data_IF_827429063597
#
_entry.id   IF_827429063597
#
_cell.length_a   1.000
_cell.length_b   1.000
_cell.length_c   1.000
_cell.angle_alpha   90.00
_cell.angle_beta   90.00
_cell.angle_gamma   90.00
#
_symmetry.space_group_name_H-M   'P 1'
#
loop_
_entity.id
_entity.type
_entity.pdbx_description
1 polymer ?
#
# COMPACT_ATOMS: atom_id res chain seq x y z
N UNK A 1 3.56 -3.25 -1.13
CA UNK A 1 4.45 -2.61 0.58
C UNK A 1 4.43 -3.15 1.34
N UNK A 2 4.11 -4.69 1.80
CA UNK A 2 4.94 -5.58 2.51
C UNK A 2 6.43 -6.64 1.46
N UNK A 3 6.45 -6.00 0.92
CA UNK A 3 7.38 -6.42 0.00
C UNK A 3 8.95 -5.49 -0.02
N UNK A 4 8.34 -4.36 -0.30
CA UNK A 4 9.21 -2.82 0.25
C UNK A 4 9.93 -3.05 1.85
N UNK A 5 9.05 -3.68 2.72
CA UNK A 5 9.47 -3.41 3.99
C UNK A 5 10.13 -4.59 4.34
N UNK A 6 10.06 -5.68 3.30
CA UNK A 6 10.82 -6.98 3.50
C UNK A 6 12.42 -6.41 2.79
N UNK A 7 12.07 -6.24 1.49
CA UNK A 7 13.85 -5.62 1.30
C UNK A 7 14.37 -4.79 2.16
N UNK A 8 13.78 -3.74 2.68
CA UNK A 8 14.77 -2.77 3.47
C UNK A 8 14.89 -3.64 4.39
N UNK A 9 14.49 -4.61 5.28
CA UNK A 9 14.92 -5.24 6.53
C UNK A 9 16.26 -6.02 6.10
N UNK A 10 15.95 -6.76 4.86
CA UNK A 10 16.91 -7.75 4.96
C UNK A 10 18.17 -7.50 3.94
N UNK A 11 18.14 -6.56 3.29
CA UNK A 11 19.21 -5.66 2.37
C UNK A 11 19.81 -4.20 2.99
N UNK A 12 18.64 -3.77 3.62
CA UNK A 12 18.92 -2.17 3.77
C UNK A 12 18.73 -1.03 2.75
N UNK A 13 17.70 -1.95 1.54
CA UNK A 13 17.49 -0.73 0.56
C UNK A 13 16.31 -1.66 0.09
N UNK A 14 15.76 -0.60 -0.69
CA UNK A 14 14.48 -0.61 -1.51
C UNK A 14 14.81 0.09 -2.82
N UNK A 15 14.04 -0.36 -3.76
CA UNK A 15 14.23 -0.10 -5.40
C UNK A 15 12.33 -0.47 -5.82
N UNK A 16 12.90 1.03 -6.19
CA UNK A 16 11.32 1.22 -6.86
C UNK A 16 11.42 1.30 -8.20
N UNK A 17 10.35 1.05 -8.88
CA UNK A 17 10.09 1.54 -10.57
C UNK A 17 9.38 2.73 -10.36
N UNK A 18 9.56 3.04 -11.05
CA UNK A 18 8.83 4.82 -10.90
C UNK A 18 9.42 6.23 -10.37
N UNK A 19 8.76 7.03 -10.07
CA UNK A 19 8.97 8.67 -9.90
C UNK A 19 8.65 8.24 -8.57
N UNK A 20 9.74 9.46 -7.60
CA UNK A 20 8.90 10.15 -6.27
C UNK A 20 7.87 10.47 -6.32
N UNK A 21 7.47 11.58 -7.12
CA UNK A 21 6.30 11.90 -6.97
C UNK A 21 4.70 11.32 -7.29
N UNK A 22 5.12 9.93 -8.27
CA UNK A 22 4.27 9.01 -8.34
C UNK A 22 3.41 9.03 -7.06
N UNK A 23 2.03 9.10 -7.41
CA UNK A 23 0.52 9.35 -6.20
C UNK A 23 -0.09 8.06 -6.11
N UNK A 24 -0.45 7.35 -5.50
CA UNK A 24 -0.94 6.44 -5.12
C UNK A 24 -2.37 6.27 -4.02
N UNK A 25 -3.29 5.45 -4.31
CA UNK A 25 -3.67 5.40 -3.09
C UNK A 25 -3.85 3.94 -2.59
N UNK A 26 -3.71 3.87 -1.34
CA UNK A 26 -3.39 2.54 -0.17
C UNK A 26 -4.76 2.00 0.27
N UNK A 27 -4.86 0.86 0.60
CA UNK A 27 -5.48 0.81 1.30
C UNK A 27 -5.21 -0.62 2.20
N UNK A 28 -5.69 -0.82 3.18
CA UNK A 28 -5.25 -1.87 4.31
C UNK A 28 -6.45 -3.09 3.64
N UNK A 29 -5.90 -4.00 3.60
CA UNK A 29 -6.52 -5.68 3.38
C UNK A 29 -7.91 -5.90 4.00
N UNK A 30 -7.90 -5.64 5.35
CA UNK A 30 -8.92 -5.73 6.12
C UNK A 30 -9.94 -4.82 6.07
N UNK A 31 -10.00 -3.77 5.63
CA UNK A 31 -10.62 -2.41 5.50
C UNK A 31 -11.59 -3.10 3.60
N UNK A 32 -10.35 -3.29 2.42
CA UNK A 32 -11.13 -4.01 1.36
C UNK A 32 -12.00 -5.32 1.58
N UNK A 33 -11.27 -6.00 2.26
CA UNK A 33 -11.83 -7.12 2.48
C UNK A 33 -13.45 -6.56 3.46
N UNK A 34 -13.58 -6.12 4.22
CA UNK A 34 -14.60 -5.37 4.61
C UNK A 34 -16.34 -5.09 3.82
N UNK A 35 -15.32 -3.91 3.25
CA UNK A 35 -16.17 -3.20 2.27
C UNK A 35 -16.47 -4.22 1.14
N UNK A 36 -15.83 -5.09 0.52
CA UNK A 36 -16.12 -5.94 -0.30
C UNK A 36 -17.02 -7.37 0.18
N UNK A 37 -17.50 -7.36 1.68
CA UNK A 37 -18.52 -7.60 2.08
C UNK A 37 -19.69 -6.72 1.92
N UNK A 38 -19.56 -5.44 1.71
CA UNK A 38 -20.56 -4.10 2.42
C UNK A 38 -21.30 -4.02 0.88
N UNK A 39 -20.15 -4.23 -0.14
CA UNK A 39 -21.06 -3.76 -1.65
C UNK A 39 -22.16 -5.18 -2.11
N UNK A 40 -22.07 -6.11 -0.94
CA UNK A 40 -23.37 -7.38 -1.73
C UNK A 40 -24.30 -7.12 -1.16
N UNK A 41 -24.66 -5.59 -0.69
CA UNK A 41 -25.97 -5.73 -0.32
C UNK A 41 -26.74 -4.65 -1.25
N UNK A 42 -28.09 -4.59 -1.23
CA UNK A 42 -28.88 -4.22 -2.30
C UNK A 42 -28.58 -2.87 -2.77
N UNK A 43 -28.44 -1.46 -1.84
CA UNK A 43 -27.96 -0.30 -2.07
C UNK A 43 -26.56 -0.61 -3.57
N UNK A 44 -25.81 -1.49 -3.55
CA UNK A 44 -24.86 -1.51 -4.65
C UNK A 44 -25.28 -2.11 -5.71
N UNK A 45 -26.48 -3.02 -6.07
CA UNK A 45 -26.79 -3.78 -7.06
C UNK A 45 -27.05 -2.56 -8.38
N UNK A 46 -26.30 -3.29 -9.35
CA UNK A 46 -25.80 -2.72 -10.49
C UNK A 46 -24.98 -1.43 -10.59
N UNK A 47 -24.38 -1.03 -9.73
CA UNK A 47 -23.53 -0.23 -9.78
C UNK A 47 -22.06 -0.70 -9.51
N UNK A 48 -21.33 0.30 -10.63
CA UNK A 48 -19.69 0.25 -10.57
C UNK A 48 -19.04 1.06 -9.30
N UNK A 49 -18.67 0.36 -8.21
CA UNK A 49 -18.09 0.76 -6.83
C UNK A 49 -16.47 0.49 -7.20
N UNK A 50 -15.55 1.14 -6.72
CA UNK A 50 -14.00 1.76 -6.67
C UNK A 50 -13.95 1.59 -5.39
N UNK A 51 -13.69 0.32 -4.35
CA UNK A 51 -12.99 0.12 -3.19
C UNK A 51 -11.29 1.00 -3.01
N UNK A 52 -11.42 1.65 -2.43
CA UNK A 52 -9.99 2.49 -2.46
C UNK A 52 -9.65 3.14 -0.47
N UNK A 53 -8.27 3.51 -0.82
CA UNK A 53 -8.02 4.51 0.35
C UNK A 53 -8.36 5.80 0.39
N UNK A 54 -8.06 6.35 1.53
CA UNK A 54 -8.87 7.67 1.75
C UNK A 54 -8.40 8.77 1.12
N UNK A 55 -6.80 8.40 1.24
CA UNK A 55 -5.71 9.87 0.71
C UNK A 55 -4.71 9.15 -0.67
N UNK A 56 -4.54 10.22 -1.32
CA UNK A 56 -3.59 9.89 -2.50
C UNK A 56 -2.14 10.11 -1.62
N UNK A 57 -1.21 8.66 -1.71
CA UNK A 57 0.24 8.80 -1.03
C UNK A 57 1.06 9.26 -2.38
N UNK A 58 2.05 10.15 -2.15
CA UNK A 58 3.48 10.14 -3.07
C UNK A 58 4.25 8.88 -2.44
N UNK A 59 4.75 8.37 -3.61
CA UNK A 59 5.95 7.20 -2.77
C UNK A 59 6.95 7.54 -2.24
N UNK A 60 7.92 9.30 -2.51
CA UNK A 60 8.42 9.51 -1.60
C UNK A 60 8.27 9.17 0.30
N UNK A 61 6.55 10.04 0.20
CA UNK A 61 6.59 9.75 1.57
C UNK A 61 6.31 8.33 2.41
N UNK A 62 5.48 7.50 0.98
CA UNK A 62 5.79 6.21 1.48
C UNK A 62 6.86 5.65 2.26
N UNK A 63 7.56 5.73 1.19
CA UNK A 63 9.41 5.71 1.51
C UNK A 63 10.07 6.01 3.02
N UNK A 64 9.43 6.97 2.91
CA UNK A 64 10.15 7.93 3.97
C UNK A 64 9.41 7.37 5.46
N UNK A 65 8.45 6.70 5.82
CA UNK A 65 7.58 6.39 6.61
C UNK A 65 8.22 4.77 6.76
N UNK A 66 8.66 4.00 5.53
CA UNK A 66 8.96 2.83 6.05
C UNK A 66 10.39 3.23 6.13
N UNK A 67 11.37 3.97 5.84
CA UNK A 67 12.65 4.51 6.50
C UNK A 67 12.34 4.67 8.22
N UNK A 68 11.56 5.30 8.50
CA UNK A 68 11.29 6.22 9.82
C UNK A 68 10.98 4.71 11.00
N UNK A 69 10.20 4.06 10.36
CA UNK A 69 9.70 2.45 10.97
C UNK A 69 11.31 1.62 11.09
N UNK A 70 11.92 1.73 9.89
CA UNK A 70 13.09 0.85 9.99
C UNK A 70 14.42 1.19 10.63
N UNK A 71 14.14 2.68 11.28
CA UNK A 71 14.89 3.02 12.30
C UNK A 71 15.93 4.13 10.87
N UNK A 72 15.67 4.75 10.04
CA UNK A 72 16.47 5.57 9.37
C UNK A 72 17.68 4.96 8.71
N UNK A 73 17.66 3.66 8.78
CA UNK A 73 19.24 2.70 7.95
C UNK A 73 18.37 2.50 6.41
N UNK A 74 18.15 2.94 5.80
CA UNK A 74 17.01 2.11 4.72
C UNK A 74 17.28 3.21 3.13
N UNK A 75 17.74 3.13 2.56
CA UNK A 75 18.80 3.76 1.30
C UNK A 75 17.13 3.33 0.09
N UNK A 76 16.85 4.50 -0.35
CA UNK A 76 15.18 4.21 -1.25
C UNK A 76 16.17 4.70 -3.23
N UNK A 77 16.01 3.63 -3.98
CA UNK A 77 16.48 4.14 -5.13
C UNK A 77 15.30 4.04 -6.10
N UNK A 78 15.18 5.36 -6.90
CA UNK A 78 14.09 4.81 -7.79
C UNK A 78 14.55 4.95 -8.82
N UNK A 79 14.36 3.58 -10.01
CA UNK A 79 14.31 3.62 -11.18
C UNK A 79 13.68 4.37 -12.23
N UNK A 80 13.35 5.22 -12.96
CA UNK A 80 12.55 5.81 -14.12
C UNK A 80 13.10 5.22 -15.34
N UNK A 81 12.20 3.93 -15.46
CA UNK A 81 12.22 3.40 -16.38
C UNK A 81 11.10 3.31 -17.18
N UNK A 82 11.63 4.28 -18.50
CA UNK A 82 11.17 5.21 -19.67
C UNK A 82 9.81 3.84 -20.02
N UNK A 83 9.59 2.86 -20.35
CA UNK A 83 9.01 1.92 -20.57
C UNK A 83 7.32 1.39 -19.77
N UNK A 84 7.44 1.77 -18.54
CA UNK A 84 6.36 1.37 -17.50
C UNK A 84 5.48 2.10 -17.82
N UNK A 85 3.87 1.15 -18.54
CA UNK A 85 2.59 1.40 -17.94
C UNK A 85 2.54 2.02 -16.91
N UNK A 86 3.20 2.08 -16.06
CA UNK A 86 2.42 2.56 -14.64
C UNK A 86 2.17 4.13 -14.90
N UNK A 87 1.14 4.47 -14.75
CA UNK A 87 -0.04 6.18 -14.24
C UNK A 87 1.66 6.46 -12.97
N UNK A 88 1.82 7.82 -13.12
CA UNK A 88 2.31 8.46 -12.80
C UNK A 88 0.99 9.20 -11.00
N UNK A 89 -0.20 8.72 -11.51
CA UNK A 89 -0.99 9.16 -10.26
C UNK A 89 -2.15 7.75 -10.67
N UNK A 90 -2.30 7.50 -9.86
CA UNK A 90 -3.91 6.08 -9.91
C UNK A 90 -4.55 6.97 -10.79
N UNK A 91 -5.15 6.00 -11.85
CA UNK A 91 -6.55 6.30 -12.75
C UNK A 91 -7.75 6.68 -11.53
N UNK A 92 -7.47 6.46 -10.58
CA UNK A 92 -8.74 6.58 -9.29
C UNK A 92 -8.42 7.40 -8.24
N UNK A 93 -7.76 8.43 -8.39
CA UNK A 93 -7.53 9.22 -7.02
C UNK A 93 -7.92 10.65 -7.11
N UNK A 94 -8.92 10.91 -8.76
CA UNK A 94 -9.91 11.84 -8.71
C UNK A 94 -10.94 11.00 -8.85
N UNK A 95 -12.35 11.60 -8.59
CA UNK A 95 -14.06 11.25 -9.26
C UNK A 95 -13.90 10.54 -10.42
N UNK A 96 -14.31 9.12 -10.27
CA UNK A 96 -14.22 8.64 -11.80
C UNK A 96 -15.36 8.69 -12.10
N UNK A 97 -15.56 8.94 -13.83
CA UNK A 97 -16.25 9.15 -14.44
C UNK A 97 -17.43 7.93 -14.58
N UNK A 98 -16.94 6.67 -14.13
CA UNK A 98 -17.92 4.95 -14.74
C UNK A 98 -17.92 4.76 -13.02
N UNK A 99 -18.21 4.98 -12.25
CA UNK A 99 -18.17 4.36 -10.59
C UNK A 99 -18.01 5.47 -9.61
N UNK A 100 -18.27 4.84 -8.25
CA UNK A 100 -18.49 5.95 -6.76
C UNK A 100 -17.32 5.12 -6.12
N UNK A 101 -16.25 6.01 -5.52
CA UNK A 101 -15.38 5.53 -4.66
C UNK A 101 -16.17 5.08 -3.32
N UNK A 102 -15.94 4.14 -3.06
CA UNK A 102 -16.18 3.61 -1.72
C UNK A 102 -14.78 3.49 -0.63
N UNK A 103 -14.78 4.38 0.29
CA UNK A 103 -13.68 4.12 1.51
C UNK A 103 -14.94 4.32 3.17
N UNK A 104 -13.60 3.39 3.06
CA UNK A 104 -14.44 3.09 4.68
C UNK A 104 -14.26 4.04 6.01
N UNK A 105 -15.49 4.24 6.38
CA UNK A 105 -15.73 5.12 7.91
C UNK A 105 -14.64 5.42 8.89
N UNK A 106 -14.10 3.85 8.88
CA UNK A 106 -13.12 3.33 9.91
C UNK A 106 -12.09 2.59 9.61
N UNK A 107 -11.10 3.23 9.37
CA UNK A 107 -10.00 2.43 8.40
C UNK A 107 -8.45 2.57 9.09
N UNK A 108 -7.67 1.56 8.59
CA UNK A 108 -6.25 1.13 9.20
C UNK A 108 -5.73 2.47 8.59
N UNK A 109 -4.75 3.54 9.66
CA UNK A 109 -3.83 4.33 8.82
C UNK A 109 -2.63 3.36 8.55
N UNK A 110 -1.75 4.11 7.53
CA UNK A 110 -0.84 3.87 6.81
C UNK A 110 0.04 3.52 7.85
N UNK A 111 0.72 4.37 9.03
CA UNK A 111 1.56 3.55 9.66
C UNK A 111 1.09 2.18 10.57
N UNK A 112 -0.55 2.00 11.06
CA UNK A 112 -0.45 0.80 11.72
C UNK A 112 -0.46 -0.20 10.87
N UNK A 113 -0.92 0.21 9.21
CA UNK A 113 -0.86 -1.03 8.25
C UNK A 113 0.62 -1.66 8.45
N UNK A 114 1.72 -0.59 8.23
CA UNK A 114 3.42 -0.99 7.68
C UNK A 114 3.32 -1.70 9.13
N UNK A 115 3.20 -1.19 10.70
CA UNK A 115 3.37 -1.86 11.66
C UNK A 115 2.60 -3.24 11.67
N UNK A 116 1.94 -3.43 11.71
CA UNK A 116 1.16 -4.86 11.39
C UNK A 116 1.50 -5.77 10.71
N UNK A 117 2.32 -5.65 9.70
CA UNK A 117 3.05 -5.99 8.55
C UNK A 117 4.22 -6.42 8.85
N UNK A 118 5.12 -5.48 9.13
CA UNK A 118 6.27 -6.00 9.88
C UNK A 118 5.95 -6.85 10.98
N UNK A 119 5.54 -6.96 12.03
CA UNK A 119 5.15 -7.74 12.74
C UNK A 119 4.43 -9.40 12.26
N UNK A 120 4.12 -9.42 11.19
CA UNK A 120 4.29 -10.85 10.66
C UNK A 120 5.40 -10.92 9.76
N UNK A 121 5.98 -10.41 9.41
CA UNK A 121 6.96 -10.57 8.76
C UNK A 121 8.33 -10.61 9.83
N UNK A 122 8.34 -10.30 10.84
CA UNK A 122 9.15 -10.69 12.00
C UNK A 122 8.99 -12.16 12.65
N UNK A 123 7.67 -12.20 12.74
CA UNK A 123 6.89 -13.84 13.13
C UNK A 123 7.49 -14.97 12.29
N UNK A 124 7.32 -14.51 10.70
CA UNK A 124 7.82 -15.80 9.57
C UNK A 124 9.40 -15.68 9.71
N UNK A 125 10.31 -15.09 9.90
CA UNK A 125 11.67 -15.09 10.16
C UNK A 125 12.03 -15.79 11.60
N UNK A 126 11.25 -15.64 12.62
CA UNK A 126 11.46 -16.23 13.34
C UNK A 126 10.70 -18.29 13.54
N UNK A 127 9.79 -18.36 13.32
CA UNK A 127 9.22 -19.39 12.56
C UNK A 127 10.31 -20.38 11.85
N UNK A 128 10.87 -19.64 11.03
CA UNK A 128 11.71 -20.38 10.03
C UNK A 128 13.08 -21.30 11.13
N UNK A 129 13.41 -20.72 12.28
CA UNK A 129 14.08 -20.97 12.95
C UNK A 129 14.64 -22.09 13.92
N UNK A 130 13.57 -22.51 13.64
CA UNK A 130 12.89 -23.71 14.93
C UNK A 130 12.95 -25.02 14.05
N UNK A 131 13.09 -25.89 12.69
CA UNK A 131 13.22 -26.40 12.19
C UNK A 131 14.78 -27.19 12.15
N UNK A 132 15.24 -27.29 13.00
CA UNK A 132 16.42 -28.12 12.72
C UNK A 132 16.29 -28.93 13.79
#
# INVERSE_FOLDING_TARGET
ICHFLKSGLDSGKITFSGSEEDTREYINVRDASKLSVDILSEEFKNGHIIITGHYPMKSKDVFKLINEILGNKVLTEYQNTKNDTHYEMTPYSFTPKIGNKLVSNCYVDMGQGLLECLYEISKDVNGRGTSS
#
